data_IF_597940803464
#
_entry.id   IF_597940803464
#
_cell.length_a   1.000
_cell.length_b   1.000
_cell.length_c   1.000
_cell.angle_alpha   90.00
_cell.angle_beta   90.00
_cell.angle_gamma   90.00
#
_symmetry.space_group_name_H-M   'P 1'
#
loop_
_entity.id
_entity.type
_entity.pdbx_description
1 polymer ?
#
# COMPACT_ATOMS: atom_id res chain seq x y z
N UNK A 1 -20.94 -1.76 -7.03
CA UNK A 1 -19.97 -3.10 -7.02
C UNK A 1 -19.94 -3.55 -5.26
N UNK A 2 -20.03 -4.69 -5.50
CA UNK A 2 -19.77 -5.44 -3.96
C UNK A 2 -18.47 -5.06 -2.78
N UNK A 3 -18.60 -4.41 -1.77
CA UNK A 3 -17.83 -3.71 -1.32
C UNK A 3 -16.77 -4.69 -0.40
N UNK A 4 -17.54 -6.03 -0.52
CA UNK A 4 -16.65 -7.41 0.30
C UNK A 4 -15.42 -7.61 -1.12
N UNK A 5 -15.76 -7.75 -2.38
CA UNK A 5 -14.84 -7.74 -3.26
C UNK A 5 -13.68 -6.70 -3.16
N UNK A 6 -13.89 -5.47 -2.86
CA UNK A 6 -13.10 -4.86 -3.06
C UNK A 6 -12.13 -4.85 -1.72
N UNK A 7 -12.66 -4.86 -0.81
CA UNK A 7 -11.63 -5.29 0.78
C UNK A 7 -10.89 -6.23 0.40
N UNK A 8 -11.67 -7.49 -0.05
CA UNK A 8 -10.80 -8.96 -0.47
C UNK A 8 -9.37 -8.56 -1.33
N UNK A 9 -9.48 -7.59 -2.20
CA UNK A 9 -8.89 -7.31 -3.12
C UNK A 9 -7.73 -6.56 -3.11
N UNK A 10 -8.04 -5.55 -1.64
CA UNK A 10 -6.89 -4.74 -0.94
C UNK A 10 -6.14 -5.26 0.06
N UNK A 11 -6.85 -6.37 0.92
CA UNK A 11 -6.18 -7.40 1.41
C UNK A 11 -5.21 -8.43 0.72
N UNK A 12 -5.67 -8.36 -0.10
CA UNK A 12 -4.79 -9.95 -1.32
C UNK A 12 -3.84 -8.99 -1.81
N UNK A 13 -3.71 -7.67 -2.35
CA UNK A 13 -3.00 -6.90 -2.70
C UNK A 13 -1.83 -6.64 -1.57
N UNK A 14 -2.01 -6.61 -0.63
CA UNK A 14 -0.87 -5.64 0.96
C UNK A 14 -0.13 -7.22 1.28
N UNK A 15 -1.25 -8.19 1.41
CA UNK A 15 -0.33 -9.37 1.86
C UNK A 15 0.69 -9.72 0.36
N UNK A 16 0.25 -9.79 -0.88
CA UNK A 16 0.78 -10.30 -1.88
C UNK A 16 1.86 -9.13 -2.31
N UNK A 17 1.71 -8.34 -2.08
CA UNK A 17 2.87 -6.94 -1.88
C UNK A 17 3.96 -7.09 -0.67
N UNK A 18 3.45 -7.35 0.25
CA UNK A 18 4.41 -7.72 1.71
C UNK A 18 5.20 -8.72 1.38
N UNK A 19 4.62 -10.04 0.70
CA UNK A 19 5.56 -11.01 0.53
C UNK A 19 6.86 -11.28 -0.30
N UNK A 20 6.09 -10.26 -1.37
CA UNK A 20 7.37 -9.89 -2.39
C UNK A 20 7.94 -9.21 -2.05
N UNK A 21 7.49 -7.61 -0.97
CA UNK A 21 8.87 -6.79 -0.66
C UNK A 21 9.42 -7.57 -0.07
N UNK A 22 9.31 -8.78 0.89
CA UNK A 22 10.39 -9.73 2.05
C UNK A 22 11.68 -10.30 0.76
N UNK A 23 10.74 -11.11 -0.44
CA UNK A 23 11.65 -11.47 -1.29
C UNK A 23 12.38 -11.16 -2.07
N UNK A 24 12.14 -9.37 -2.20
CA UNK A 24 12.85 -8.86 -2.99
C UNK A 24 14.29 -8.26 -2.02
N UNK A 25 13.72 -7.82 -0.93
CA UNK A 25 14.81 -7.36 -0.09
C UNK A 25 14.65 -8.11 1.26
N UNK A 26 15.41 -9.54 1.35
CA UNK A 26 15.56 -10.41 2.38
C UNK A 26 16.68 -9.88 3.64
N UNK A 27 16.21 -9.19 4.48
CA UNK A 27 17.00 -8.90 6.16
C UNK A 27 17.59 -10.41 6.34
N UNK A 28 18.65 -9.98 6.60
CA UNK A 28 19.21 -11.42 7.30
C UNK A 28 18.40 -12.07 8.58
N UNK A 29 18.39 -13.28 8.32
CA UNK A 29 17.01 -13.79 9.36
C UNK A 29 17.44 -13.51 10.90
N UNK A 30 18.59 -13.48 11.44
CA UNK A 30 19.21 -13.14 12.76
C UNK A 30 18.69 -11.69 13.40
N UNK A 31 18.36 -10.99 12.39
CA UNK A 31 17.91 -9.90 12.52
C UNK A 31 16.59 -9.65 12.40
N UNK A 32 16.27 -10.21 11.39
CA UNK A 32 14.28 -10.36 11.73
C UNK A 32 13.70 -11.19 12.68
N UNK A 33 14.52 -12.30 13.24
CA UNK A 33 14.34 -13.17 14.26
C UNK A 33 14.20 -11.51 15.62
N UNK A 34 15.47 -10.66 15.60
CA UNK A 34 15.56 -10.05 16.53
C UNK A 34 14.42 -9.09 17.08
N UNK A 35 14.17 -8.44 15.72
CA UNK A 35 13.17 -7.43 15.26
C UNK A 35 11.51 -7.82 15.85
N UNK A 36 11.41 -8.98 15.11
CA UNK A 36 9.83 -9.77 16.25
C UNK A 36 10.17 -9.83 17.64
N UNK A 37 11.07 -10.38 18.07
CA UNK A 37 11.13 -10.16 19.64
C UNK A 37 10.96 -8.51 20.32
N UNK A 38 11.72 -7.62 19.71
CA UNK A 38 12.04 -6.49 20.30
C UNK A 38 10.81 -5.41 19.81
N UNK A 39 10.15 -5.64 18.61
CA UNK A 39 8.83 -4.95 17.97
C UNK A 39 7.47 -5.47 18.75
N UNK A 40 7.45 -6.98 19.15
CA UNK A 40 6.67 -7.55 19.80
C UNK A 40 6.31 -7.17 21.07
N UNK A 41 7.14 -6.04 22.23
CA UNK A 41 6.79 -5.60 23.36
C UNK A 41 6.66 -4.13 23.36
N UNK A 42 7.54 -3.20 22.00
CA UNK A 42 7.47 -2.03 21.80
C UNK A 42 6.00 -1.55 20.98
N UNK A 43 5.56 -2.82 20.59
CA UNK A 43 3.56 -2.41 19.29
C UNK A 43 2.81 -1.88 20.22
N UNK A 44 2.60 -2.15 21.29
CA UNK A 44 1.22 -1.93 22.16
C UNK A 44 1.29 -0.75 22.68
N UNK A 45 2.63 0.31 22.50
CA UNK A 45 2.70 1.83 23.82
C UNK A 45 2.75 2.42 22.49
N UNK A 46 3.58 2.15 21.74
CA UNK A 46 3.94 3.27 20.39
C UNK A 46 3.47 3.13 19.07
N UNK A 47 2.71 2.20 18.95
CA UNK A 47 2.15 1.80 18.02
C UNK A 47 0.48 2.75 17.72
N UNK A 48 0.23 3.17 19.19
CA UNK A 48 -1.41 4.41 18.82
C UNK A 48 -1.03 5.80 18.67
N UNK A 49 0.20 6.04 19.46
CA UNK A 49 0.31 7.73 18.63
C UNK A 49 1.49 7.86 17.80
N UNK A 50 2.38 7.00 17.08
CA UNK A 50 2.68 6.63 15.68
C UNK A 50 1.94 6.96 14.87
N UNK A 51 0.52 5.79 14.93
CA UNK A 51 -0.70 5.87 14.21
C UNK A 51 -1.20 7.38 14.06
N UNK A 52 -1.78 7.60 15.15
CA UNK A 52 -1.95 8.74 15.29
C UNK A 52 -1.30 10.23 14.27
N UNK A 53 -0.35 9.84 14.65
CA UNK A 53 0.62 10.87 13.92
C UNK A 53 0.49 10.68 12.26
N UNK A 54 0.34 9.38 11.96
CA UNK A 54 0.46 9.43 10.72
C UNK A 54 -0.85 9.09 9.49
N UNK A 55 -1.41 9.23 10.15
CA UNK A 55 -3.08 9.41 9.92
C UNK A 55 -2.89 10.99 9.65
N UNK A 56 -2.36 11.73 10.70
CA UNK A 56 -2.52 12.81 10.45
C UNK A 56 -1.73 13.75 9.28
N UNK A 57 -0.59 13.48 8.84
CA UNK A 57 0.36 13.37 8.09
C UNK A 57 -0.26 12.72 6.67
N UNK A 58 -0.97 11.85 6.52
CA UNK A 58 -1.29 11.05 5.50
C UNK A 58 -2.84 11.79 4.97
N UNK A 59 -3.32 12.68 5.86
CA UNK A 59 -4.63 12.84 5.24
C UNK A 59 -4.27 14.29 4.68
N UNK A 60 -2.93 14.77 5.06
CA UNK A 60 -2.50 16.20 4.79
C UNK A 60 -2.20 15.89 2.88
N UNK A 61 -1.31 14.52 2.96
CA UNK A 61 -0.81 14.24 1.85
C UNK A 61 -1.84 13.23 1.02
N UNK A 62 -2.70 12.88 0.98
CA UNK A 62 -4.01 12.44 0.61
C UNK A 62 -4.62 13.41 -0.39
N UNK A 63 -4.56 14.63 -0.21
CA UNK A 63 -5.51 15.37 -0.92
C UNK A 63 -4.42 15.60 -2.59
N UNK A 64 -3.01 15.67 -2.02
CA UNK A 64 -1.86 15.56 -3.51
C UNK A 64 -1.77 14.29 -4.23
N UNK A 65 -1.71 13.22 -3.73
CA UNK A 65 -1.51 12.09 -4.09
C UNK A 65 -2.96 11.57 -4.61
N UNK A 66 -4.23 11.82 -4.00
CA UNK A 66 -5.81 11.61 -4.86
C UNK A 66 -5.60 12.64 -6.06
N UNK A 67 -5.22 13.93 -6.42
CA UNK A 67 -5.27 14.61 -7.65
C UNK A 67 -4.20 13.99 -8.68
N UNK A 68 -3.33 13.67 -8.04
CA UNK A 68 -2.04 12.80 -9.11
C UNK A 68 -2.93 11.30 -9.90
N UNK A 69 -3.30 10.78 -8.60
CA UNK A 69 -3.50 9.45 -8.73
C UNK A 69 -4.89 9.77 -9.81
N UNK A 70 -5.91 10.47 -10.12
CA UNK A 70 -6.67 11.04 -10.52
C UNK A 70 -6.34 11.36 -12.26
N UNK A 71 -5.56 11.53 -12.01
CA UNK A 71 -4.53 12.30 -13.54
C UNK A 71 -3.77 11.14 -13.83
N UNK A 72 -3.49 10.18 -13.64
CA UNK A 72 -2.67 8.95 -13.62
C UNK A 72 -3.90 7.93 -14.55
N UNK A 73 -4.51 7.95 -13.83
CA UNK A 73 -6.11 6.89 -14.32
C UNK A 73 -6.70 7.27 -15.55
N UNK A 74 -6.75 8.51 -15.15
CA UNK A 74 -7.42 9.24 -16.81
C UNK A 74 -6.68 9.32 -17.71
N UNK A 75 -4.70 9.58 -17.41
CA UNK A 75 -3.94 9.14 -18.92
C UNK A 75 -3.51 7.38 -19.28
N UNK A 76 -3.85 7.20 -18.32
CA UNK A 76 -3.58 5.77 -18.35
C UNK A 76 -5.16 4.93 -18.82
N UNK A 77 -6.47 5.63 -18.57
CA UNK A 77 -7.80 5.75 -19.82
C UNK A 77 -7.38 5.61 -20.84
N UNK A 78 -7.35 6.87 -21.18
CA UNK A 78 -7.17 7.47 -22.71
C UNK A 78 -5.82 6.81 -23.07
N UNK A 79 -4.82 6.21 -22.79
CA UNK A 79 -4.11 5.20 -23.48
C UNK A 79 -4.25 4.29 -24.23
N UNK A 80 -5.22 3.75 -23.07
CA UNK A 80 -5.54 2.66 -23.50
C UNK A 80 -6.83 2.50 -23.92
N UNK A 81 -7.29 3.49 -24.06
CA UNK A 81 -8.63 3.48 -25.49
C UNK A 81 -7.95 3.77 -26.37
N UNK A 82 -7.06 4.51 -26.64
CA UNK A 82 -6.55 5.11 -27.73
C UNK A 82 -5.96 3.50 -28.58
N UNK A 83 -5.20 2.76 -27.59
CA UNK A 83 -4.73 1.50 -28.38
C UNK A 83 -5.40 0.29 -28.69
N UNK A 84 -6.40 0.36 -28.00
CA UNK A 84 -7.67 -0.67 -28.00
C UNK A 84 -8.63 0.11 -29.45
N UNK A 85 -8.58 1.66 -30.09
CA UNK A 85 -9.52 1.86 -30.97
C UNK A 85 -7.87 1.71 -32.77
N UNK A 86 -7.30 1.84 -31.60
CA UNK A 86 -6.27 1.53 -33.34
C UNK A 86 -5.75 -0.44 -33.23
N UNK A 87 -6.04 -1.24 -32.36
CA UNK A 87 -5.99 -2.39 -32.57
C UNK A 87 -7.69 -3.44 -33.09
N UNK A 88 -8.41 -2.32 -33.40
CA UNK A 88 -9.70 -2.64 -34.06
C UNK A 88 -9.80 -2.06 -35.61
#
# INVERSE_FOLDING_TARGET
MKTSNVVLGVIGGLAAGAVLGVLFAPDKGKNTRKKIKDKSKDLKDNLKEDFDSFLLEMEEKYQSVSENAKSIIEEGKSRIESELKKMQ
#
